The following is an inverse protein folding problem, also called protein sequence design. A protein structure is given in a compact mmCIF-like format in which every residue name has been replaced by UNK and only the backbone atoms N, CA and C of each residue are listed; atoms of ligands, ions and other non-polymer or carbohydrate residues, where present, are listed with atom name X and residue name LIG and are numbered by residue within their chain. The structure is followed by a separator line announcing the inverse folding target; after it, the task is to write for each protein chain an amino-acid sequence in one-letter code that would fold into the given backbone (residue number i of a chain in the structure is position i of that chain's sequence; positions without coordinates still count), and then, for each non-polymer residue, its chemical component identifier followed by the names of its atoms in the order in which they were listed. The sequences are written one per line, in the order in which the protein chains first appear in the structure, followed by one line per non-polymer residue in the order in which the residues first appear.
data_IF_758269433075
#
_entry.id   IF_758269433075
#
_cell.length_a   1.000
_cell.length_b   1.000
_cell.length_c   1.000
_cell.angle_alpha   90.00
_cell.angle_beta   90.00
_cell.angle_gamma   90.00
#
_symmetry.space_group_name_H-M   'P 1'
#
loop_
_entity.id
_entity.type
_entity.pdbx_description
1 polymer ?
#
# COMPACT_ATOMS: atom_id res chain seq x y z
N UNK A 1 33.56 42.39 -53.19
CA UNK A 1 34.27 41.24 -53.02
C UNK A 1 33.61 39.60 -52.50
N UNK A 2 33.88 38.47 -52.86
CA UNK A 2 34.90 37.40 -53.31
C UNK A 2 35.24 37.02 -51.48
N UNK A 3 34.98 36.00 -51.43
CA UNK A 3 35.06 34.63 -51.77
C UNK A 3 34.04 33.51 -51.85
N UNK A 4 33.48 32.77 -52.26
CA UNK A 4 32.89 31.32 -51.80
C UNK A 4 34.27 30.30 -51.23
N UNK A 5 33.58 29.57 -50.39
CA UNK A 5 34.45 28.42 -49.90
C UNK A 5 33.62 26.83 -50.08
N UNK A 6 33.62 26.48 -51.07
CA UNK A 6 33.47 24.83 -51.05
C UNK A 6 33.88 23.79 -50.62
N UNK A 7 33.87 22.81 -50.17
CA UNK A 7 34.28 21.31 -49.84
C UNK A 7 32.47 20.72 -48.94
N UNK A 8 32.48 19.79 -49.53
CA UNK A 8 32.32 18.53 -50.79
C UNK A 8 32.26 17.31 -49.36
N UNK A 9 31.49 16.66 -49.73
CA UNK A 9 31.05 15.21 -49.28
C UNK A 9 32.33 14.08 -48.54
N UNK A 10 32.59 13.54 -48.11
CA UNK A 10 32.61 12.09 -47.82
C UNK A 10 31.35 11.06 -47.02
N UNK A 11 31.18 10.05 -47.80
CA UNK A 11 30.09 9.26 -47.12
C UNK A 11 30.83 7.60 -46.25
N UNK A 12 30.21 7.84 -45.30
CA UNK A 12 30.48 6.44 -44.81
C UNK A 12 28.79 5.73 -44.49
N UNK A 13 29.19 4.68 -45.15
CA UNK A 13 27.62 3.30 -44.91
C UNK A 13 28.36 2.54 -44.40
N UNK A 14 27.79 1.81 -43.39
CA UNK A 14 27.96 0.42 -42.96
C UNK A 14 27.47 -0.29 -41.87
N UNK A 15 25.81 -0.71 -42.01
CA UNK A 15 25.24 -1.57 -42.07
C UNK A 15 25.39 -2.65 -41.99
N UNK A 16 26.05 -3.28 -40.93
CA UNK A 16 26.16 -4.95 -40.65
C UNK A 16 25.77 -5.72 -39.65
N UNK A 17 24.35 -6.34 -40.19
CA UNK A 17 23.45 -7.40 -39.59
C UNK A 17 24.27 -8.42 -39.10
N UNK A 18 24.86 -8.70 -37.70
CA UNK A 18 25.08 -9.94 -37.34
C UNK A 18 24.16 -10.47 -36.22
N UNK A 19 23.34 -11.51 -36.15
CA UNK A 19 22.63 -12.04 -35.75
C UNK A 19 23.71 -13.53 -34.87
N UNK A 20 23.72 -12.79 -33.52
CA UNK A 20 24.55 -13.66 -32.84
C UNK A 20 23.49 -14.72 -32.04
N UNK A 21 22.92 -15.87 -32.27
CA UNK A 21 22.10 -16.54 -31.60
C UNK A 21 23.28 -18.27 -30.79
N UNK A 22 23.31 -18.02 -29.94
CA UNK A 22 23.91 -19.14 -28.94
C UNK A 22 23.36 -19.20 -27.30
N UNK A 23 22.26 -20.41 -27.59
CA UNK A 23 22.59 -20.86 -25.64
C UNK A 23 23.08 -19.97 -24.34
N UNK A 24 21.45 -20.10 -23.34
CA UNK A 24 21.86 -20.03 -22.24
C UNK A 24 22.39 -21.16 -21.89
N UNK A 25 23.20 -20.93 -20.52
CA UNK A 25 23.55 -21.84 -20.02
C UNK A 25 22.21 -23.16 -19.28
N UNK A 26 22.17 -24.41 -19.06
CA UNK A 26 21.72 -25.18 -18.53
C UNK A 26 20.92 -24.78 -16.97
N UNK A 27 20.07 -25.15 -16.30
CA UNK A 27 19.88 -24.97 -15.11
C UNK A 27 20.25 -25.80 -14.07
N UNK A 28 20.91 -25.70 -13.26
CA UNK A 28 21.69 -26.94 -12.24
C UNK A 28 20.38 -27.82 -11.65
N UNK A 29 20.77 -28.76 -10.86
CA UNK A 29 19.25 -29.73 -10.59
C UNK A 29 19.64 -29.09 -8.99
N UNK A 30 18.65 -28.31 -8.59
CA UNK A 30 18.62 -28.57 -7.00
C UNK A 30 17.81 -29.85 -6.59
N UNK A 31 18.48 -30.31 -5.71
CA UNK A 31 18.74 -31.34 -5.33
C UNK A 31 18.16 -31.32 -3.61
N UNK A 32 16.48 -32.11 -4.07
CA UNK A 32 15.64 -31.78 -2.31
C UNK A 32 16.91 -32.50 -1.48
N UNK A 33 16.61 -32.07 -0.25
CA UNK A 33 17.33 -32.28 1.01
C UNK A 33 16.51 -33.70 1.72
N UNK A 34 17.29 -34.64 2.13
CA UNK A 34 16.18 -35.91 2.60
C UNK A 34 15.69 -35.53 3.77
N UNK A 35 14.55 -35.84 3.99
CA UNK A 35 13.62 -35.86 5.33
C UNK A 35 14.09 -37.15 5.79
N UNK A 36 14.99 -37.29 6.44
CA UNK A 36 14.89 -38.58 7.62
C UNK A 36 13.38 -38.71 8.16
N UNK A 37 12.76 -40.31 8.35
CA UNK A 37 11.64 -40.00 9.10
C UNK A 37 11.63 -41.69 9.60
N UNK A 38 10.99 -41.78 11.02
CA UNK A 38 10.57 -42.40 12.14
C UNK A 38 11.66 -43.08 12.87
N UNK A 39 11.31 -43.52 14.05
CA UNK A 39 10.54 -44.46 14.35
C UNK A 39 10.10 -44.17 15.80
N UNK A 40 8.55 -43.86 15.90
CA UNK A 40 7.29 -44.44 17.05
C UNK A 40 8.31 -44.75 18.29
N UNK A 41 7.31 -44.73 19.31
CA UNK A 41 7.34 -45.44 20.39
C UNK A 41 5.91 -45.37 20.92
N UNK A 42 4.76 -46.44 21.04
CA UNK A 42 3.54 -46.30 22.22
C UNK A 42 3.22 -44.94 23.14
N UNK A 43 1.98 -44.98 23.21
CA UNK A 43 1.13 -44.90 24.34
C UNK A 43 0.83 -45.87 25.76
N UNK A 44 -0.24 -45.23 26.39
CA UNK A 44 -1.17 -45.97 27.08
C UNK A 44 -2.66 -45.31 27.65
N UNK A 45 -3.31 -45.66 27.16
CA UNK A 45 -4.43 -45.76 28.43
C UNK A 45 -5.53 -44.68 28.71
N UNK A 46 -6.87 -44.32 28.54
CA UNK A 46 -7.79 -43.74 28.75
C UNK A 46 -8.44 -43.49 30.03
N UNK A 47 -9.34 -42.56 30.47
CA UNK A 47 -10.31 -42.80 31.47
C UNK A 47 -11.47 -42.13 30.95
N UNK A 48 -12.73 -42.70 30.67
CA UNK A 48 -14.00 -42.38 30.55
C UNK A 48 -14.42 -42.38 32.11
N UNK A 49 -15.42 -41.31 32.71
CA UNK A 49 -16.75 -41.63 33.21
C UNK A 49 -17.66 -40.59 32.87
N UNK A 50 -19.22 -41.37 32.91
CA UNK A 50 -20.36 -40.78 31.98
C UNK A 50 -21.41 -40.35 32.85
N UNK A 51 -22.05 -39.47 32.45
CA UNK A 51 -23.51 -38.85 32.90
C UNK A 51 -24.33 -39.39 33.50
N UNK A 52 -25.30 -38.49 34.11
CA UNK A 52 -27.07 -38.34 34.36
C UNK A 52 -27.20 -37.23 33.96
N UNK A 53 -28.45 -36.37 33.34
CA UNK A 53 -29.40 -36.85 33.92
C UNK A 53 -30.46 -37.05 34.98
N UNK A 54 -31.53 -36.20 35.72
CA UNK A 54 -32.72 -35.69 35.07
C UNK A 54 -33.41 -34.94 35.98
N UNK A 55 -34.49 -34.24 35.80
CA UNK A 55 -35.40 -33.41 34.39
C UNK A 55 -36.31 -32.14 34.64
N UNK A 56 -36.28 -31.37 33.72
CA UNK A 56 -37.59 -31.20 33.13
C UNK A 56 -38.89 -30.13 34.09
N UNK A 57 -39.20 -29.17 33.72
CA UNK A 57 -40.50 -28.29 33.57
C UNK A 57 -39.92 -26.99 34.05
N UNK A 58 -41.26 -25.57 33.89
CA UNK A 58 -42.71 -25.87 32.58
C UNK A 58 -42.78 -24.26 32.41
N UNK A 59 -43.45 -24.25 31.41
CA UNK A 59 -43.97 -23.12 30.34
C UNK A 59 -44.61 -21.99 31.23
N UNK A 60 -44.65 -20.85 30.99
CA UNK A 60 -45.71 -19.80 31.46
C UNK A 60 -45.78 -18.80 30.18
N UNK A 61 -46.46 -17.63 30.55
CA UNK A 61 -47.27 -16.79 29.67
C UNK A 61 -46.27 -15.12 28.99
N UNK A 62 -46.26 -14.81 27.98
CA UNK A 62 -45.88 -13.61 27.65
C UNK A 62 -46.25 -12.16 28.64
N UNK A 63 -46.20 -11.10 28.16
CA UNK A 63 -45.86 -10.03 27.30
C UNK A 63 -44.40 -9.54 26.95
N UNK A 64 -43.53 -9.31 25.95
CA UNK A 64 -44.12 -8.53 24.69
C UNK A 64 -43.96 -6.90 25.06
N UNK A 65 -42.90 -6.71 24.98
CA UNK A 65 -42.30 -5.10 25.27
C UNK A 65 -41.05 -5.20 24.20
N UNK A 66 -41.06 -4.24 23.07
CA UNK A 66 -40.48 -3.44 22.17
C UNK A 66 -38.99 -3.43 22.88
N UNK A 67 -37.96 -3.72 22.24
CA UNK A 67 -36.32 -2.86 22.28
C UNK A 67 -36.00 -3.55 20.82
N UNK A 68 -36.82 -3.48 19.64
CA UNK A 68 -36.49 -2.94 18.13
C UNK A 68 -35.60 -1.65 18.00
N UNK A 69 -34.42 -1.64 19.39
CA UNK A 69 -33.68 -0.03 18.64
C UNK A 69 -32.75 -0.95 17.69
N UNK A 70 -33.20 -0.69 16.36
CA UNK A 70 -32.40 -0.65 15.20
C UNK A 70 -31.24 0.15 15.26
N UNK A 71 -29.63 -0.26 15.45
CA UNK A 71 -28.96 0.05 15.66
C UNK A 71 -29.28 0.93 14.31
N UNK A 72 -29.13 2.36 14.26
CA UNK A 72 -28.58 3.49 13.16
C UNK A 72 -27.59 2.83 12.31
N UNK A 73 -27.22 1.82 11.76
CA UNK A 73 -26.98 1.58 10.39
C UNK A 73 -25.84 2.72 9.93
N UNK A 74 -25.17 3.55 9.90
CA UNK A 74 -24.47 4.44 9.77
C UNK A 74 -22.87 4.19 8.43
N UNK A 75 -23.70 3.63 7.15
CA UNK A 75 -23.01 3.95 6.45
C UNK A 75 -22.73 4.86 5.76
N UNK A 76 -21.84 5.33 4.92
CA UNK A 76 -21.48 6.45 3.69
C UNK A 76 -20.50 6.37 2.74
N UNK A 77 -20.93 6.66 1.93
CA UNK A 77 -19.82 6.32 0.00
C UNK A 77 -20.05 7.70 -0.64
N UNK A 78 -18.44 7.70 -1.30
CA UNK A 78 -18.60 8.76 -1.69
C UNK A 78 -18.99 8.63 -3.61
N UNK A 79 -19.89 8.78 -3.86
CA UNK A 79 -19.88 8.23 -5.55
C UNK A 79 -18.74 9.67 -6.10
N UNK A 80 -18.15 8.70 -7.41
CA UNK A 80 -17.45 9.26 -8.63
C UNK A 80 -16.10 9.51 -7.91
N UNK A 81 -15.74 8.51 -7.26
CA UNK A 81 -13.94 9.20 -6.62
C UNK A 81 -13.81 8.39 -7.67
N UNK A 82 -12.78 9.07 -8.75
CA UNK A 82 -11.68 8.31 -9.53
C UNK A 82 -11.21 6.72 -9.57
N UNK A 83 -11.44 6.27 -9.77
CA UNK A 83 -10.43 4.46 -9.88
C UNK A 83 -9.42 4.74 -11.17
N UNK A 84 -8.32 4.28 -10.77
CA UNK A 84 -6.88 4.01 -10.91
C UNK A 84 -6.29 3.09 -10.61
N UNK A 85 -5.57 2.51 -11.48
CA UNK A 85 -4.54 1.44 -11.68
C UNK A 85 -3.20 2.14 -11.72
N UNK A 86 -2.23 1.26 -10.71
CA UNK A 86 -0.79 1.41 -10.45
C UNK A 86 -0.20 1.13 -11.54
N UNK A 87 -0.34 -0.15 -12.52
CA UNK A 87 0.27 -1.19 -13.32
C UNK A 87 -0.34 -0.79 -14.81
N UNK A 88 0.23 -0.76 -15.83
CA UNK A 88 1.73 -1.25 -15.76
C UNK A 88 2.66 0.01 -15.43
N UNK A 89 2.35 1.00 -15.62
CA UNK A 89 3.67 2.07 -15.75
C UNK A 89 3.96 2.34 -14.40
N UNK A 90 3.12 2.30 -13.07
CA UNK A 90 3.94 2.50 -11.60
C UNK A 90 3.89 1.14 -11.06
N UNK A 91 4.76 -0.03 -11.24
CA UNK A 91 5.15 -0.95 -9.89
C UNK A 91 5.02 -0.56 -8.53
N UNK A 92 5.63 0.60 -8.26
CA UNK A 92 5.89 0.74 -6.68
C UNK A 92 5.20 2.27 -6.67
N UNK A 93 3.80 2.64 -7.20
CA UNK A 93 3.72 4.15 -6.92
C UNK A 93 2.05 4.03 -6.48
N UNK A 94 1.79 3.05 -5.50
CA UNK A 94 0.47 3.31 -4.85
C UNK A 94 0.16 4.26 -4.36
N UNK A 95 1.22 4.82 -3.51
CA UNK A 95 0.43 6.50 -2.73
C UNK A 95 0.19 7.82 -4.21
N UNK A 96 1.15 7.57 -4.77
CA UNK A 96 1.27 8.67 -6.46
C UNK A 96 -0.09 8.41 -6.60
N UNK A 97 -0.71 6.99 -6.84
CA UNK A 97 -1.94 6.53 -7.56
C UNK A 97 -2.73 7.07 -6.67
N UNK A 98 -3.27 6.94 -5.18
CA UNK A 98 -4.14 7.20 -3.79
C UNK A 98 -3.92 8.71 -4.20
N UNK A 99 -3.00 9.06 -4.13
CA UNK A 99 -2.79 11.01 -4.61
C UNK A 99 -3.33 11.53 -5.73
N UNK A 100 -3.24 10.92 -6.71
CA UNK A 100 -3.65 11.62 -8.05
C UNK A 100 -5.41 11.04 -7.99
N UNK A 101 -5.83 9.62 -7.16
CA UNK A 101 -7.10 9.75 -7.23
C UNK A 101 -8.05 10.56 -6.40
N UNK A 102 -7.29 11.09 -5.36
CA UNK A 102 -7.43 12.63 -4.43
C UNK A 102 -7.38 13.76 -5.23
N UNK A 103 -6.33 14.17 -5.52
CA UNK A 103 -6.43 15.61 -6.15
C UNK A 103 -7.16 15.64 -7.82
N UNK A 104 -7.60 14.18 -8.34
CA UNK A 104 -8.57 14.43 -9.37
C UNK A 104 -10.07 14.62 -8.72
N UNK A 105 -10.93 14.02 -7.54
CA UNK A 105 -11.76 14.07 -6.77
C UNK A 105 -11.93 15.57 -6.86
N UNK A 106 -10.42 16.27 -6.16
CA UNK A 106 -10.38 17.49 -5.65
C UNK A 106 -10.43 18.21 -6.56
N UNK A 107 -11.24 18.32 -7.92
CA UNK A 107 -10.79 18.94 -8.96
C UNK A 107 -8.96 19.46 -10.04
N UNK A 108 -8.46 19.02 -9.54
CA UNK A 108 -6.88 18.84 -9.87
C UNK A 108 -6.87 17.94 -10.95
N UNK A 109 -7.11 18.32 -12.31
CA UNK A 109 -6.65 17.21 -13.22
C UNK A 109 -5.35 16.64 -13.58
N UNK A 110 -4.46 15.76 -12.75
CA UNK A 110 -3.00 15.47 -12.82
C UNK A 110 -3.13 13.74 -13.64
N UNK A 111 -1.80 13.40 -13.65
CA UNK A 111 -2.01 11.89 -13.92
C UNK A 111 -1.03 11.45 -12.82
N UNK A 112 -1.30 9.52 -12.42
CA UNK A 112 -0.18 8.89 -12.17
C UNK A 112 1.41 9.55 -12.28
N UNK A 113 1.69 9.31 -13.44
CA UNK A 113 3.01 9.74 -13.56
C UNK A 113 3.41 11.33 -13.28
N UNK A 114 2.16 12.40 -13.68
CA UNK A 114 2.81 14.00 -13.12
C UNK A 114 2.91 13.79 -11.50
N UNK A 115 2.18 13.35 -10.35
CA UNK A 115 2.71 12.63 -9.05
C UNK A 115 3.65 12.05 -8.63
N UNK A 116 3.42 10.90 -9.28
CA UNK A 116 5.00 10.14 -9.16
C UNK A 116 6.63 11.03 -9.92
N UNK A 117 6.44 11.71 -10.72
CA UNK A 117 7.42 12.87 -11.25
C UNK A 117 8.04 13.89 -10.18
N UNK A 118 6.99 13.97 -9.14
CA UNK A 118 6.68 15.29 -8.54
C UNK A 118 7.26 14.58 -7.07
N UNK A 119 6.82 14.00 -6.33
CA UNK A 119 7.20 13.13 -5.41
C UNK A 119 9.24 13.52 -5.67
N UNK A 120 9.78 13.98 -4.50
CA UNK A 120 11.28 13.95 -4.59
C UNK A 120 11.74 12.25 -3.90
N UNK A 121 12.89 11.78 -4.69
CA UNK A 121 12.95 10.35 -4.55
C UNK A 121 14.57 10.45 -3.76
N UNK A 122 14.91 9.34 -3.46
CA UNK A 122 16.24 9.03 -3.07
C UNK A 122 16.32 7.35 -2.70
N UNK A 123 17.97 7.54 -2.52
CA UNK A 123 18.49 5.94 -2.72
C UNK A 123 17.69 4.65 -2.33
N UNK A 124 17.77 4.02 -2.22
CA UNK A 124 17.21 2.61 -1.74
C UNK A 124 18.49 2.07 -1.40
N UNK A 125 18.30 1.08 0.21
CA UNK A 125 19.17 1.22 0.86
C UNK A 125 20.57 -0.05 0.35
N UNK A 126 22.08 0.56 0.68
CA UNK A 126 22.77 -0.35 0.67
C UNK A 126 24.22 -0.10 1.49
N UNK A 127 25.26 -0.83 1.10
CA UNK A 127 26.29 -0.94 1.32
C UNK A 127 27.69 -0.01 1.11
N UNK A 128 27.89 1.18 1.78
CA UNK A 128 28.52 2.21 1.72
C UNK A 128 30.10 1.68 2.04
N UNK A 129 30.90 2.41 1.47
CA UNK A 129 32.50 2.56 1.41
C UNK A 129 33.03 1.74 2.80
N UNK A 130 32.41 2.49 4.02
CA UNK A 130 32.64 1.80 5.28
C UNK A 130 32.49 0.51 5.73
N UNK A 131 31.28 0.06 4.65
CA UNK A 131 30.57 -0.87 5.50
C UNK A 131 29.24 -1.14 6.11
N UNK A 132 29.13 0.38 6.37
CA UNK A 132 27.52 0.63 6.89
C UNK A 132 26.22 0.44 6.02
N UNK A 133 25.11 -0.11 6.25
CA UNK A 133 24.36 0.00 5.56
C UNK A 133 23.46 0.79 5.94
N UNK A 134 22.95 1.87 4.84
CA UNK A 134 22.45 2.79 4.98
C UNK A 134 21.45 3.11 3.45
N UNK A 135 20.27 4.18 3.37
CA UNK A 135 19.96 4.50 2.46
C UNK A 135 19.10 5.88 2.70
N UNK A 136 17.90 6.24 1.77
CA UNK A 136 16.96 7.21 2.33
C UNK A 136 15.84 6.73 3.07
N UNK A 137 15.24 8.24 3.58
CA UNK A 137 14.15 7.62 4.89
C UNK A 137 12.72 7.71 3.84
N UNK A 138 11.62 6.97 4.33
CA UNK A 138 10.22 7.38 3.75
C UNK A 138 9.82 8.74 3.91
N UNK A 139 10.26 9.02 5.50
CA UNK A 139 9.86 10.53 5.93
C UNK A 139 10.42 11.57 5.48
N UNK A 140 11.03 11.73 4.31
CA UNK A 140 11.34 12.18 4.10
C UNK A 140 11.37 12.63 2.19
N UNK A 141 11.71 11.21 1.97
CA UNK A 141 11.39 11.37 0.22
C UNK A 141 11.05 9.72 0.06
N UNK A 142 10.21 9.90 -1.33
CA UNK A 142 10.09 8.52 -1.39
C UNK A 142 11.14 7.75 -2.06
N UNK A 143 11.60 6.53 -1.45
CA UNK A 143 12.63 5.65 -1.65
C UNK A 143 12.76 4.77 -2.61
N UNK A 144 13.74 4.99 -3.59
CA UNK A 144 13.95 4.36 -4.61
C UNK A 144 13.11 5.02 -6.10
N UNK A 145 11.90 4.08 -6.69
CA UNK A 145 11.92 4.78 -7.94
C UNK A 145 10.30 3.99 -7.71
N UNK A 146 9.32 5.10 -7.95
CA UNK A 146 7.99 4.39 -8.14
C UNK A 146 7.78 3.55 -9.93
N UNK A 147 8.89 3.96 -10.67
CA UNK A 147 8.83 3.42 -12.22
C UNK A 147 9.55 1.89 -12.29
N UNK A 148 9.95 1.49 -10.96
CA UNK A 148 11.28 0.30 -10.81
C UNK A 148 11.09 0.25 -9.83
N UNK A 149 12.21 -0.66 -8.69
CA UNK A 149 12.15 -0.38 -7.47
C UNK A 149 12.23 0.54 -6.45
N UNK A 150 11.24 0.28 -5.37
CA UNK A 150 11.14 1.37 -4.57
C UNK A 150 10.30 0.23 -3.62
N UNK A 151 10.56 1.23 -2.17
CA UNK A 151 9.93 1.16 -0.78
C UNK A 151 8.52 2.11 -0.68
N UNK A 152 8.53 3.06 -0.85
CA UNK A 152 7.61 4.25 -0.51
C UNK A 152 7.89 5.28 -0.10
N UNK A 153 6.54 6.29 0.20
CA UNK A 153 6.98 7.21 0.96
C UNK A 153 5.89 7.38 2.07
N UNK A 154 6.66 8.43 2.81
CA UNK A 154 4.92 8.67 4.40
C UNK A 154 4.59 10.08 4.18
N UNK A 155 3.39 9.73 5.07
CA UNK A 155 2.51 11.08 4.68
C UNK A 155 3.34 12.73 4.73
N UNK A 156 4.01 13.43 5.66
CA UNK A 156 4.58 14.04 5.36
C UNK A 156 5.40 14.95 4.31
N UNK A 157 6.13 13.98 3.98
CA UNK A 157 6.62 14.74 2.34
C UNK A 157 5.94 14.38 0.97
N UNK A 158 4.69 13.26 1.30
CA UNK A 158 3.67 13.43 0.43
C UNK A 158 2.68 14.93 0.85
N UNK A 159 2.45 15.45 1.96
CA UNK A 159 1.36 16.26 2.09
C UNK A 159 1.98 17.34 1.82
N UNK A 160 3.65 17.62 1.81
CA UNK A 160 4.21 18.50 1.11
C UNK A 160 4.38 18.71 -0.51
N UNK A 161 4.25 17.64 -0.76
CA UNK A 161 4.23 17.51 -2.31
C UNK A 161 2.81 18.07 -3.30
N UNK A 162 2.19 16.99 -2.69
CA UNK A 162 0.69 17.74 -3.18
C UNK A 162 -0.07 19.09 -2.30
N UNK A 163 0.24 19.84 -1.13
CA UNK A 163 0.56 21.19 -1.17
C UNK A 163 1.44 22.34 -2.50
N UNK A 164 2.18 21.43 -2.91
CA UNK A 164 2.94 22.74 -3.94
C UNK A 164 2.01 22.35 -5.26
N UNK A 165 1.31 20.73 -5.42
CA UNK A 165 0.14 21.13 -6.79
C UNK A 165 -0.76 21.78 -6.07
N UNK A 166 -1.46 21.72 -5.06
CA UNK A 166 -2.73 22.04 -5.00
C UNK A 166 -3.06 23.04 -3.52
N UNK A 167 -2.27 24.21 -3.40
CA UNK A 167 -1.88 25.01 -2.75
C UNK A 167 -3.38 25.36 -1.40
N UNK A 168 -2.68 25.21 -0.28
CA UNK A 168 -3.41 25.37 1.22
C UNK A 168 -4.51 24.64 1.15
N UNK A 169 -4.92 23.94 0.01
CA UNK A 169 -6.03 23.02 0.25
C UNK A 169 -5.92 21.41 1.07
N UNK A 170 -4.25 20.92 1.11
CA UNK A 170 -4.17 19.78 1.57
C UNK A 170 -4.40 19.99 2.83
N UNK A 171 -4.56 18.72 3.55
CA UNK A 171 -4.52 18.56 5.13
C UNK A 171 -3.79 16.81 5.10
N UNK A 172 -3.05 17.32 5.85
CA UNK A 172 -2.36 15.73 6.33
C UNK A 172 -3.21 15.90 8.28
N UNK A 173 -3.96 14.97 8.04
CA UNK A 173 -4.40 14.60 9.27
C UNK A 173 -4.19 13.33 10.00
N UNK A 174 -2.75 12.74 9.64
CA UNK A 174 -2.00 11.66 10.25
C UNK A 174 -2.04 11.42 11.74
N UNK A 175 -2.36 10.45 12.32
CA UNK A 175 -2.00 10.29 13.81
C UNK A 175 -3.45 11.01 14.71
N UNK A 176 -4.63 11.50 13.54
CA UNK A 176 -5.91 11.29 13.94
C UNK A 176 -6.47 9.40 14.71
N UNK A 177 -7.96 9.72 15.18
CA UNK A 177 -8.42 8.65 15.76
C UNK A 177 -9.14 8.25 14.41
N UNK A 178 -9.64 6.84 14.41
CA UNK A 178 -10.50 5.99 13.15
C UNK A 178 -11.66 7.01 13.21
N UNK A 179 -12.30 7.29 14.22
CA UNK A 179 -13.95 8.01 13.99
C UNK A 179 -13.50 9.12 13.77
N UNK A 180 -12.32 9.82 13.69
CA UNK A 180 -12.08 11.36 13.06
C UNK A 180 -12.08 11.17 11.13
N UNK A 181 -11.32 10.03 11.01
CA UNK A 181 -11.35 9.11 9.39
C UNK A 181 -12.60 8.98 8.92
N UNK A 182 -13.44 8.28 9.66
CA UNK A 182 -14.83 7.82 8.94
C UNK A 182 -15.84 9.16 8.87
N UNK A 183 -15.43 10.00 9.98
CA UNK A 183 -16.12 11.01 9.91
C UNK A 183 -15.50 12.53 8.98
N UNK A 184 -14.18 12.55 8.34
CA UNK A 184 -14.06 12.78 7.09
C UNK A 184 -14.44 12.50 6.14
N UNK A 185 -14.71 10.90 5.98
CA UNK A 185 -15.50 10.30 4.92
C UNK A 185 -17.26 10.72 4.71
N UNK A 186 -17.79 10.68 6.07
CA UNK A 186 -19.01 11.25 6.10
C UNK A 186 -19.40 12.73 5.80
N UNK A 187 -18.18 13.65 5.76
CA UNK A 187 -18.47 14.57 5.43
C UNK A 187 -18.55 15.14 4.15
N UNK A 188 -17.98 14.16 3.23
CA UNK A 188 -17.82 14.01 1.63
C UNK A 188 -16.83 14.03 1.15
N UNK A 189 -15.52 13.79 1.98
CA UNK A 189 -14.27 13.60 1.59
C UNK A 189 -13.79 13.20 1.30
N UNK A 190 -12.74 12.54 0.42
CA UNK A 190 -12.22 11.26 0.61
C UNK A 190 -10.87 11.14 1.39
N UNK A 191 -10.33 10.13 1.56
CA UNK A 191 -9.09 10.32 2.68
C UNK A 191 -8.01 8.83 1.80
N UNK A 192 -6.77 9.49 1.39
CA UNK A 192 -5.32 8.42 1.08
C UNK A 192 -5.15 8.20 2.50
N UNK A 193 -5.08 7.07 2.47
CA UNK A 193 -4.59 6.16 3.97
C UNK A 193 -3.48 4.93 3.40
N UNK A 194 -2.57 4.83 4.71
CA UNK A 194 -1.47 3.94 4.29
C UNK A 194 -1.23 2.81 5.51
N UNK A 195 -1.71 1.48 5.05
CA UNK A 195 -2.07 0.54 5.11
C UNK A 195 -1.26 -0.88 4.70
N UNK A 196 -2.11 -2.05 4.18
CA UNK A 196 -1.33 -3.14 3.74
C UNK A 196 -1.73 -3.58 2.71
N UNK A 197 -1.08 -4.22 1.57
CA UNK A 197 -1.85 -5.47 0.20
C UNK A 197 -2.65 -5.98 1.05
N UNK A 198 -4.23 -5.82 0.96
CA UNK A 198 -4.93 -7.19 1.62
C UNK A 198 -5.67 -7.11 2.53
N UNK A 199 -4.86 -5.60 3.45
CA UNK A 199 -5.27 -5.61 4.66
C UNK A 199 -4.34 -6.85 5.68
N UNK A 200 -3.16 -7.70 4.93
CA UNK A 200 -2.45 -8.37 5.75
C UNK A 200 -1.21 -7.85 6.51
N UNK A 201 -1.62 -8.45 7.31
CA UNK A 201 -0.67 -8.34 9.01
C UNK A 201 0.83 -7.69 8.45
N UNK A 202 1.24 -6.21 8.80
CA UNK A 202 2.28 -6.33 8.60
C UNK A 202 3.75 -6.59 9.93
N UNK A 203 4.86 -7.16 8.69
CA UNK A 203 5.87 -7.82 9.31
C UNK A 203 6.50 -6.57 8.60
N UNK A 204 8.09 -6.72 9.23
CA UNK A 204 9.55 -5.96 9.16
C UNK A 204 10.28 -6.91 8.38
N UNK A 205 10.42 -6.81 7.26
CA UNK A 205 11.12 -7.36 6.19
C UNK A 205 13.13 -6.52 6.20
N UNK A 206 13.27 -5.19 6.57
CA UNK A 206 14.78 -4.80 6.67
C UNK A 206 14.59 -3.26 7.28
N UNK A 207 15.95 -3.39 7.86
CA UNK A 207 16.18 -1.93 8.39
C UNK A 207 17.43 -1.76 8.15
N UNK A 208 17.76 -0.18 7.97
CA UNK A 208 18.91 0.68 7.81
C UNK A 208 19.04 2.09 8.90
N UNK A 209 20.62 2.83 8.36
CA UNK A 209 20.21 3.91 8.96
C UNK A 209 20.44 5.25 7.27
N UNK A 210 19.64 6.13 7.96
CA UNK A 210 19.55 7.32 6.97
C UNK A 210 21.06 8.32 7.43
N UNK A 211 21.11 9.23 6.43
CA UNK A 211 22.12 10.32 6.35
C UNK A 211 22.11 11.23 8.01
N UNK A 212 21.29 10.72 8.75
CA UNK A 212 21.28 11.18 9.88
C UNK A 212 21.48 10.67 11.17
N UNK A 213 21.94 9.54 10.93
CA UNK A 213 22.08 8.25 11.60
C UNK A 213 20.48 7.49 12.51
N UNK A 214 19.77 8.20 11.82
CA UNK A 214 17.85 7.93 12.20
C UNK A 214 18.17 5.89 11.50
N UNK A 215 17.64 5.55 12.47
CA UNK A 215 16.86 4.04 12.20
C UNK A 215 15.91 4.13 11.17
N UNK A 216 15.82 3.67 10.34
CA UNK A 216 14.39 3.14 9.45
C UNK A 216 14.15 1.77 9.12
N UNK A 217 12.23 2.03 9.35
CA UNK A 217 12.04 -0.07 10.00
C UNK A 217 11.14 0.04 7.75
N UNK A 218 11.60 -0.73 7.33
CA UNK A 218 10.50 -1.24 6.35
C UNK A 218 9.76 -2.50 6.58
N UNK A 219 8.72 -2.28 6.77
CA UNK A 219 7.34 -3.00 7.04
C UNK A 219 6.83 -3.35 5.33
N UNK A 220 6.75 -4.75 5.37
CA UNK A 220 6.01 -5.50 4.45
C UNK A 220 4.17 -5.81 4.37
N UNK A 221 3.61 -5.90 3.59
CA UNK A 221 3.15 -5.73 2.39
C UNK A 221 2.98 -3.91 2.27
N UNK A 222 3.70 -2.88 2.35
CA UNK A 222 3.31 -1.64 2.71
C UNK A 222 2.25 -0.95 1.51
N UNK A 223 0.91 -0.83 1.40
CA UNK A 223 0.08 -0.09 0.33
C UNK A 223 -0.58 1.47 1.09
N UNK A 224 -0.64 2.33 0.08
CA UNK A 224 -1.31 3.43 0.18
C UNK A 224 -2.79 3.09 -1.24
N UNK A 225 -4.14 3.42 -0.16
CA UNK A 225 -5.34 3.09 -0.71
C UNK A 225 -5.98 4.76 -0.30
N UNK A 226 -7.08 5.26 -1.52
CA UNK A 226 -7.56 5.89 -1.61
C UNK A 226 -9.61 5.67 -0.43
N UNK A 227 -9.30 6.01 0.91
CA UNK A 227 -11.14 5.76 1.50
C UNK A 227 -11.98 6.10 1.08
N UNK A 228 -13.08 5.92 0.63
CA UNK A 228 -14.36 6.28 -0.08
C UNK A 228 -15.32 6.55 0.07
N UNK A 229 -15.27 4.95 1.34
CA UNK A 229 -16.77 4.68 2.15
C UNK A 229 -16.64 3.90 3.09
N UNK A 230 -17.51 3.60 4.09
CA UNK A 230 -17.80 2.44 4.72
C UNK A 230 -18.80 2.79 5.52
N UNK A 231 -19.50 0.90 5.96
CA UNK A 231 -20.66 0.58 6.86
C UNK A 231 -20.03 0.10 7.71
N UNK A 232 -20.93 -0.68 8.75
CA UNK A 232 -21.09 -1.34 10.11
C UNK A 232 -20.19 -2.09 9.75
N UNK A 233 -19.51 -2.97 9.01
CA UNK A 233 -18.96 -4.05 8.43
C UNK A 233 -17.48 -3.94 7.59
N UNK A 234 -17.69 -3.26 6.41
CA UNK A 234 -16.21 -2.68 5.29
C UNK A 234 -16.12 -0.91 5.64
N UNK A 235 -15.00 -1.02 5.15
CA UNK A 235 -14.55 -0.22 4.61
C UNK A 235 -14.31 -0.26 2.67
N UNK A 236 -14.85 0.96 2.37
CA UNK A 236 -14.68 0.62 0.29
C UNK A 236 -13.55 1.58 0.56
N UNK A 237 -12.58 1.08 -0.46
CA UNK A 237 -11.28 2.35 -0.58
C UNK A 237 -11.33 1.71 -2.47
N UNK A 238 -10.75 2.77 -3.27
CA UNK A 238 -9.99 2.49 -4.11
C UNK A 238 -8.46 1.89 -4.13
N UNK A 239 -8.39 1.12 -5.00
CA UNK A 239 -7.22 0.25 -4.55
C UNK A 239 -6.62 0.35 -5.87
N UNK A 240 -5.71 0.77 -5.93
CA UNK A 240 -4.53 0.96 -7.01
C UNK A 240 -4.06 -0.31 -7.71
N UNK A 241 -3.65 -1.48 -6.58
CA UNK A 241 -3.30 -2.91 -7.43
C UNK A 241 -4.14 -3.32 -7.50
N UNK A 242 -5.20 -3.22 -7.54
CA UNK A 242 -6.24 -3.87 -8.31
C UNK A 242 -7.19 -2.73 -9.12
N UNK A 243 -7.01 -1.50 -8.94
CA UNK A 243 -7.16 -0.53 -10.31
C UNK A 243 -9.06 -0.46 -10.10
N UNK A 244 -9.58 -0.89 -8.80
CA UNK A 244 -11.43 -0.74 -8.84
C UNK A 244 -11.42 -0.41 -6.98
N UNK A 245 -12.70 0.17 -6.76
CA UNK A 245 -12.82 -0.09 -5.29
C UNK A 245 -13.34 -1.72 -4.78
N UNK A 246 -13.09 -1.84 -3.79
CA UNK A 246 -12.41 -3.26 -3.40
C UNK A 246 -13.23 -2.68 -1.41
N UNK A 247 -13.49 -3.59 -1.37
CA UNK A 247 -14.08 -3.81 0.38
C UNK A 247 -13.54 -4.53 1.19
N UNK A 248 -13.19 -3.95 2.23
CA UNK A 248 -12.18 -4.57 3.40
C UNK A 248 -13.01 -4.67 4.52
N UNK A 249 -12.34 -5.33 5.39
CA UNK A 249 -13.31 -5.83 6.97
C UNK A 249 -12.81 -4.44 7.58
N UNK A 250 -13.39 -3.74 8.47
CA UNK A 250 -13.56 -2.67 9.07
C UNK A 250 -12.53 -2.55 10.51
N UNK A 251 -12.64 -3.68 11.47
CA UNK A 251 -11.54 -4.26 11.94
C UNK A 251 -10.47 -4.52 11.99
N UNK A 252 -9.95 -5.05 10.51
CA UNK A 252 -8.75 -5.83 10.42
C UNK A 252 -8.20 -4.49 9.43
N UNK A 253 -9.06 -3.73 8.81
CA UNK A 253 -8.31 -1.89 8.25
C UNK A 253 -8.05 -1.24 9.22
N UNK A 254 -9.04 -1.08 10.19
CA UNK A 254 -8.76 -0.35 11.65
C UNK A 254 -7.32 -0.45 11.85
N UNK A 255 -7.36 -2.05 12.38
CA UNK A 255 -5.82 -2.66 13.38
C UNK A 255 -4.43 -2.25 12.28
N UNK A 256 -4.85 -2.33 10.62
CA UNK A 256 -3.59 -2.26 9.68
C UNK A 256 -3.30 -0.69 9.94
N UNK A 257 -4.08 -0.08 9.68
CA UNK A 257 -3.59 1.39 9.67
C UNK A 257 -3.86 1.70 10.93
N UNK A 258 -4.28 1.45 12.38
CA UNK A 258 -3.46 2.40 13.39
C UNK A 258 -2.15 1.34 13.93
N UNK A 259 -1.76 0.49 13.17
CA UNK A 259 -0.25 -0.52 13.20
C UNK A 259 0.76 0.55 12.20
N UNK A 260 0.30 0.83 11.16
CA UNK A 260 1.45 1.69 10.33
C UNK A 260 1.11 3.36 10.46
N UNK A 261 0.95 3.57 11.32
CA UNK A 261 1.09 4.87 11.76
C UNK A 261 0.05 5.71 11.96
N UNK A 262 -1.02 4.96 11.35
CA UNK A 262 -2.94 5.88 11.48
C UNK A 262 -2.30 7.10 10.29
N UNK A 263 -1.47 6.90 9.13
CA UNK A 263 -1.42 7.72 8.49
C UNK A 263 -2.35 8.35 7.02
N UNK A 264 -2.77 9.68 7.22
CA UNK A 264 -4.13 9.94 6.32
C UNK A 264 -3.64 11.69 5.77
N UNK A 265 -4.09 11.58 4.54
CA UNK A 265 -4.08 13.14 3.86
C UNK A 265 -5.37 13.03 3.33
N UNK A 266 -5.89 14.58 3.37
CA UNK A 266 -7.47 14.78 2.72
C UNK A 266 -7.21 16.18 2.08
N UNK A 267 -8.53 16.63 1.96
CA UNK A 267 -8.85 18.45 1.11
C UNK A 267 -9.73 18.69 1.81
N UNK A 268 -9.48 20.04 1.86
CA UNK A 268 -10.48 21.17 2.29
C UNK A 268 -11.15 21.66 1.08
#
# INVERSE_FOLDING_TARGET
MMKFISYLLIIFSLTALVTGCFASPPLDEIRPVSSGAATITEAPTSLQMKASETATTKATSTPENDVTTLKKETSYHIANTPELAQLPELPNGCEAVAATMLLNWAGLWVTKQQVADALPKGEMPYVNDDGAFIGSNPEKVFVGDPYDAGYGIYHAPMAETLNQLLPERIVDMSGSTFEQLLKTIQSGTPVMVWATEQMDAPFLELEWQDEEDQLVEWYQPEHALLLTGWDDAYAYMNDPMTGKEEAYDIAEFRSVWESMGSQAITVK
#
